data_IF_596886304265
#
_entry.id   IF_596886304265
#
_cell.length_a   1.000
_cell.length_b   1.000
_cell.length_c   1.000
_cell.angle_alpha   90.00
_cell.angle_beta   90.00
_cell.angle_gamma   90.00
#
_symmetry.space_group_name_H-M   'P 1'
#
loop_
_entity.id
_entity.type
_entity.pdbx_description
1 polymer ?
#
# COMPACT_ATOMS: atom_id res chain seq x y z
N UNK A 1 -10.18 -47.77 28.95
CA UNK A 1 -11.73 -47.78 29.05
C UNK A 1 -11.96 -45.80 29.49
N UNK A 2 -10.95 -45.26 30.00
CA UNK A 2 -11.12 -43.79 29.88
C UNK A 2 -11.01 -42.67 28.80
N UNK A 3 -10.54 -43.36 27.54
CA UNK A 3 -10.45 -42.77 26.48
C UNK A 3 -11.69 -42.05 25.51
N UNK A 4 -12.73 -43.27 25.60
CA UNK A 4 -14.35 -43.00 25.22
C UNK A 4 -15.23 -42.27 25.77
N UNK A 5 -14.77 -41.76 27.31
CA UNK A 5 -15.79 -40.56 28.11
C UNK A 5 -14.99 -39.30 27.78
N UNK A 6 -13.83 -39.52 27.20
CA UNK A 6 -13.42 -37.70 27.43
C UNK A 6 -14.14 -37.49 25.84
N UNK A 7 -14.77 -38.66 24.51
CA UNK A 7 -14.98 -38.03 23.45
C UNK A 7 -16.40 -37.30 23.45
N UNK A 8 -17.31 -38.29 24.34
CA UNK A 8 -18.67 -38.38 24.77
C UNK A 8 -18.70 -36.98 24.89
N UNK A 9 -18.27 -36.40 26.09
CA UNK A 9 -18.39 -35.18 26.73
C UNK A 9 -18.40 -33.76 26.05
N UNK A 10 -17.33 -33.85 25.04
CA UNK A 10 -17.04 -32.45 23.64
C UNK A 10 -18.41 -32.84 23.03
N UNK A 11 -19.05 -33.62 22.72
CA UNK A 11 -20.57 -33.96 22.09
C UNK A 11 -21.02 -33.08 22.23
N UNK A 12 -22.11 -32.48 23.56
CA UNK A 12 -22.73 -31.54 23.61
C UNK A 12 -22.30 -29.84 23.61
N UNK A 13 -22.74 -28.91 23.21
CA UNK A 13 -22.79 -27.68 22.70
C UNK A 13 -22.12 -26.82 21.39
N UNK A 14 -22.78 -26.77 20.61
CA UNK A 14 -22.67 -26.07 19.17
C UNK A 14 -22.45 -24.68 19.42
N UNK A 15 -21.59 -23.52 18.88
CA UNK A 15 -21.87 -22.78 18.92
C UNK A 15 -20.92 -21.56 20.24
N UNK A 16 -19.22 -22.51 20.47
CA UNK A 16 -18.26 -21.50 21.07
C UNK A 16 -17.06 -22.41 21.80
N UNK A 17 -16.51 -23.34 20.46
CA UNK A 17 -15.08 -23.72 20.97
C UNK A 17 -13.69 -22.67 21.23
N UNK A 18 -13.88 -21.69 20.42
CA UNK A 18 -12.84 -21.14 20.06
C UNK A 18 -11.91 -20.55 21.45
N UNK A 19 -13.00 -19.39 22.38
CA UNK A 19 -12.63 -19.26 23.77
C UNK A 19 -12.04 -20.15 24.40
N UNK A 20 -12.75 -21.12 24.44
CA UNK A 20 -12.08 -22.74 25.25
C UNK A 20 -10.92 -23.12 25.08
N UNK A 21 -10.81 -22.91 24.17
CA UNK A 21 -9.16 -23.20 23.00
C UNK A 21 -8.49 -22.21 23.56
N UNK A 22 -8.29 -21.09 23.13
CA UNK A 22 -8.13 -19.80 23.79
C UNK A 22 -6.95 -19.95 25.15
N UNK A 23 -8.48 -20.18 26.06
CA UNK A 23 -8.38 -20.32 27.42
C UNK A 23 -7.07 -21.71 28.08
N UNK A 24 -7.35 -22.69 26.71
CA UNK A 24 -6.37 -23.99 27.19
C UNK A 24 -4.93 -23.48 26.69
N UNK A 25 -5.00 -22.51 25.79
CA UNK A 25 -3.70 -22.02 24.82
C UNK A 25 -3.05 -21.36 25.90
N UNK A 26 -3.26 -20.68 26.46
CA UNK A 26 -2.81 -19.67 27.70
C UNK A 26 -2.37 -20.11 28.67
N UNK A 27 -3.26 -21.75 29.43
CA UNK A 27 -2.51 -22.22 30.31
C UNK A 27 -1.89 -22.83 29.39
N UNK A 28 -1.19 -23.50 28.39
CA UNK A 28 -0.15 -24.01 27.68
C UNK A 28 1.11 -23.67 27.92
N UNK A 29 0.77 -22.38 27.32
CA UNK A 29 1.92 -21.13 26.79
C UNK A 29 2.16 -20.66 27.87
N UNK A 30 2.04 -21.03 29.45
CA UNK A 30 2.32 -20.29 30.26
C UNK A 30 2.18 -18.69 30.43
N UNK A 31 0.90 -18.33 29.74
CA UNK A 31 0.66 -16.85 30.05
C UNK A 31 -0.47 -16.79 31.39
N UNK A 32 -0.88 -18.00 31.94
CA UNK A 32 -1.47 -17.91 33.52
C UNK A 32 -0.28 -17.85 34.49
N UNK A 33 -0.36 -16.70 35.61
CA UNK A 33 0.97 -16.52 36.29
C UNK A 33 0.03 -17.35 37.84
N UNK A 34 0.90 -18.05 38.41
CA UNK A 34 1.05 -18.49 39.99
C UNK A 34 1.79 -17.62 40.98
N UNK A 35 0.86 -17.16 42.10
CA UNK A 35 0.64 -16.46 43.05
C UNK A 35 0.42 -17.44 43.97
N UNK A 36 1.54 -18.03 44.80
CA UNK A 36 1.23 -19.17 45.67
C UNK A 36 -0.04 -20.55 45.66
N UNK A 37 -1.61 -20.59 46.04
CA UNK A 37 -1.71 -21.22 45.76
C UNK A 37 -2.94 -21.12 44.65
N UNK A 38 -2.62 -19.41 44.43
CA UNK A 38 -3.78 -19.10 43.23
C UNK A 38 -3.15 -19.26 41.95
N UNK A 39 -3.64 -19.13 40.90
CA UNK A 39 -3.75 -19.34 39.72
C UNK A 39 -4.05 -18.33 39.06
N UNK A 40 -3.93 -16.43 38.44
CA UNK A 40 -4.48 -15.57 37.87
C UNK A 40 -4.63 -16.00 36.58
N UNK A 41 -5.63 -16.22 35.55
CA UNK A 41 -5.87 -16.36 34.55
C UNK A 41 -6.12 -15.08 33.65
N UNK A 42 -5.53 -15.31 32.10
CA UNK A 42 -6.55 -14.46 31.18
C UNK A 42 -8.05 -14.62 31.41
N UNK A 43 -9.15 -13.20 31.54
CA UNK A 43 -10.43 -13.52 31.74
C UNK A 43 -10.92 -13.00 30.80
N UNK A 44 -11.62 -13.85 30.19
CA UNK A 44 -12.53 -13.54 28.81
C UNK A 44 -13.94 -12.44 29.14
N UNK A 45 -14.09 -11.09 28.83
CA UNK A 45 -15.00 -10.23 29.54
C UNK A 45 -15.99 -9.96 28.43
N UNK A 46 -15.53 -10.37 27.37
CA UNK A 46 -16.56 -9.89 26.39
C UNK A 46 -16.72 -11.07 24.83
N UNK A 47 -17.37 -11.65 24.24
CA UNK A 47 -17.40 -11.96 23.05
C UNK A 47 -18.58 -11.08 22.03
N UNK A 48 -17.96 -10.86 20.65
CA UNK A 48 -18.73 -10.49 19.82
C UNK A 48 -18.55 -11.54 18.63
N UNK A 49 -19.50 -11.62 18.44
CA UNK A 49 -19.38 -12.36 16.87
C UNK A 49 -19.80 -11.41 15.81
N UNK A 50 -18.94 -11.49 14.29
CA UNK A 50 -18.83 -10.81 13.03
C UNK A 50 -18.73 -11.45 12.16
N UNK A 51 -19.66 -10.47 10.86
CA UNK A 51 -19.42 -11.46 9.91
C UNK A 51 -18.43 -11.92 8.67
N UNK A 52 -17.10 -11.36 9.69
CA UNK A 52 -15.88 -12.00 9.31
C UNK A 52 -15.38 -13.13 10.09
N UNK A 53 -15.97 -13.12 11.44
CA UNK A 53 -15.37 -13.96 12.38
C UNK A 53 -15.90 -13.55 13.96
N UNK A 54 -14.66 -13.60 14.90
CA UNK A 54 -15.36 -13.50 16.23
C UNK A 54 -14.27 -12.76 17.06
N UNK A 55 -14.38 -11.51 17.55
CA UNK A 55 -13.85 -10.57 18.55
C UNK A 55 -13.69 -11.40 20.09
N UNK A 56 -12.57 -11.71 20.70
CA UNK A 56 -12.64 -12.10 21.94
C UNK A 56 -12.05 -10.69 22.67
N UNK A 57 -12.66 -10.13 23.43
CA UNK A 57 -11.97 -9.18 24.64
C UNK A 57 -11.76 -9.68 26.12
N UNK A 58 -10.31 -9.90 26.69
CA UNK A 58 -10.20 -10.51 28.00
C UNK A 58 -9.00 -9.99 28.57
N UNK A 59 -9.28 -9.98 29.99
CA UNK A 59 -8.58 -8.91 30.99
C UNK A 59 -7.18 -9.69 31.21
N UNK A 60 -6.11 -9.11 31.07
CA UNK A 60 -4.43 -9.93 31.13
C UNK A 60 -4.63 -9.92 32.68
N UNK A 61 -4.07 -10.87 33.01
CA UNK A 61 -3.90 -11.39 35.09
C UNK A 61 -2.28 -10.13 35.15
N UNK A 62 -2.56 -9.56 36.67
CA UNK A 62 -1.35 -9.32 37.00
C UNK A 62 -0.51 -9.88 36.76
N UNK A 63 0.79 -9.39 36.52
CA UNK A 63 2.08 -10.47 36.29
C UNK A 63 2.12 -10.36 34.91
N UNK A 64 1.44 -9.98 33.91
CA UNK A 64 1.76 -10.35 32.42
C UNK A 64 1.35 -9.19 31.80
N UNK A 65 1.69 -8.81 30.37
CA UNK A 65 1.67 -7.46 29.42
C UNK A 65 1.10 -7.92 28.32
N UNK A 66 0.92 -7.17 27.39
CA UNK A 66 0.26 -7.52 25.77
C UNK A 66 1.33 -8.04 25.41
N UNK A 67 2.32 -7.92 25.33
CA UNK A 67 3.56 -8.15 24.58
C UNK A 67 4.20 -9.29 24.71
N UNK A 68 3.72 -10.07 26.19
CA UNK A 68 3.67 -11.56 26.87
C UNK A 68 2.90 -12.70 25.60
N UNK A 69 1.60 -12.10 24.81
CA UNK A 69 0.72 -12.51 23.97
C UNK A 69 0.90 -12.51 22.88
N UNK A 70 1.43 -11.41 22.32
CA UNK A 70 2.38 -11.12 20.65
C UNK A 70 3.27 -11.94 20.85
N UNK A 71 3.89 -12.14 21.68
CA UNK A 71 5.40 -13.56 21.57
C UNK A 71 5.09 -14.77 21.68
N UNK A 72 3.76 -15.42 21.82
CA UNK A 72 3.10 -16.47 21.70
C UNK A 72 1.84 -16.21 20.60
N UNK A 73 1.57 -15.54 19.84
CA UNK A 73 0.96 -15.16 18.79
C UNK A 73 0.91 -16.40 18.14
N UNK A 74 2.19 -16.95 17.60
CA UNK A 74 2.49 -18.28 16.66
C UNK A 74 1.78 -19.35 17.28
N UNK A 75 1.78 -19.69 18.29
CA UNK A 75 1.47 -20.70 19.12
C UNK A 75 -0.12 -20.82 19.32
N UNK A 76 -0.56 -19.10 19.46
CA UNK A 76 -2.41 -19.50 20.00
C UNK A 76 -3.03 -19.44 18.60
N UNK A 77 -2.34 -19.27 17.14
CA UNK A 77 -2.71 -18.91 16.12
C UNK A 77 -3.26 -20.73 15.86
N UNK A 78 -1.73 -21.64 15.96
CA UNK A 78 -1.79 -22.54 15.53
C UNK A 78 -2.48 -23.31 16.58
N UNK A 79 -2.92 -23.24 17.78
CA UNK A 79 -3.61 -23.74 18.92
C UNK A 79 -5.35 -23.30 18.83
N UNK A 80 -5.98 -22.28 17.78
CA UNK A 80 -6.85 -22.04 17.75
C UNK A 80 -6.91 -23.16 16.24
N UNK A 81 -6.29 -23.25 15.46
CA UNK A 81 -6.11 -24.32 14.30
C UNK A 81 -6.36 -25.14 14.55
N UNK A 82 -5.98 -26.35 15.84
CA UNK A 82 -5.87 -27.84 16.25
C UNK A 82 -7.28 -28.30 16.34
N UNK A 83 -7.56 -29.04 15.28
CA UNK A 83 -8.60 -29.65 15.29
C UNK A 83 -9.69 -30.09 15.95
N UNK A 84 -10.68 -30.21 15.81
CA UNK A 84 -11.99 -30.91 16.31
C UNK A 84 -12.94 -30.60 15.18
N UNK A 85 -13.37 -31.48 14.02
CA UNK A 85 -14.09 -30.70 12.50
C UNK A 85 -15.48 -31.45 13.10
N UNK A 86 -16.58 -30.56 13.51
CA UNK A 86 -17.81 -31.17 13.50
C UNK A 86 -18.71 -30.53 12.40
N UNK A 87 -19.23 -31.01 11.74
CA UNK A 87 -20.48 -30.74 10.23
C UNK A 87 -21.74 -29.90 11.16
N UNK A 88 -21.91 -28.76 11.01
CA UNK A 88 -23.11 -28.01 12.05
C UNK A 88 -24.06 -28.25 10.90
N UNK A 89 -25.41 -28.11 11.24
CA UNK A 89 -26.73 -28.27 10.86
C UNK A 89 -26.97 -27.11 9.85
N UNK A 90 -26.39 -26.06 10.12
CA UNK A 90 -26.34 -24.64 9.33
C UNK A 90 -25.71 -25.07 7.65
N UNK A 91 -24.70 -25.58 7.67
CA UNK A 91 -23.96 -25.86 6.89
C UNK A 91 -24.33 -26.95 5.60
N UNK A 92 -25.71 -27.52 5.96
CA UNK A 92 -26.63 -28.56 5.71
C UNK A 92 -27.84 -27.84 4.84
N UNK A 93 -28.15 -27.03 4.85
CA UNK A 93 -29.03 -25.94 5.00
C UNK A 93 -29.26 -25.23 3.83
N UNK A 94 -28.07 -25.03 3.10
CA UNK A 94 -27.66 -23.90 1.76
C UNK A 94 -27.32 -25.11 0.62
N UNK A 95 -27.65 -26.85 0.53
CA UNK A 95 -27.22 -27.37 -0.06
C UNK A 95 -28.62 -28.30 -0.57
N UNK A 96 -28.59 -28.30 -1.79
CA UNK A 96 -29.14 -28.73 -3.00
C UNK A 96 -29.28 -30.10 -2.59
N UNK A 97 -30.74 -31.08 -2.37
CA UNK A 97 -30.93 -32.44 -2.44
C UNK A 97 -31.01 -33.03 -3.92
N UNK A 98 -29.57 -32.67 -4.44
CA UNK A 98 -29.11 -34.11 -5.43
C UNK A 98 -28.23 -35.06 -5.43
N UNK A 99 -27.75 -35.95 -6.67
CA UNK A 99 -26.89 -36.98 -6.68
C UNK A 99 -26.14 -36.04 -6.24
N UNK A 100 -25.36 -35.39 -5.96
CA UNK A 100 -24.20 -35.15 -5.76
C UNK A 100 -23.78 -34.77 -4.08
N UNK A 101 -24.53 -35.10 -3.70
CA UNK A 101 -24.87 -34.48 -2.44
C UNK A 101 -23.31 -34.92 -1.28
N UNK A 102 -23.31 -35.84 -1.62
CA UNK A 102 -22.23 -36.65 -0.76
C UNK A 102 -20.46 -36.30 -1.40
N UNK A 103 -20.44 -36.12 -2.63
CA UNK A 103 -19.35 -34.72 -3.36
C UNK A 103 -19.24 -33.96 -2.69
N UNK A 104 -20.44 -32.95 -2.61
CA UNK A 104 -20.73 -32.16 -1.92
C UNK A 104 -20.16 -31.49 -0.63
N UNK A 105 -20.49 -32.70 0.01
CA UNK A 105 -20.48 -32.85 1.78
C UNK A 105 -18.45 -33.13 1.89
N UNK A 106 -18.39 -34.25 0.77
CA UNK A 106 -17.03 -34.06 1.03
C UNK A 106 -16.12 -33.22 0.39
N UNK A 107 -16.55 -32.09 -0.47
CA UNK A 107 -15.49 -30.55 -0.63
C UNK A 107 -15.81 -29.51 0.13
N UNK A 108 -17.45 -29.66 0.95
CA UNK A 108 -17.48 -28.64 2.07
C UNK A 108 -16.69 -29.06 3.31
N UNK A 109 -16.37 -31.17 3.56
CA UNK A 109 -15.42 -31.21 4.39
C UNK A 109 -14.13 -31.42 4.30
N UNK A 110 -13.76 -31.20 3.14
CA UNK A 110 -12.15 -31.08 2.74
C UNK A 110 -11.69 -29.56 2.52
N UNK A 111 -12.70 -28.61 2.52
CA UNK A 111 -12.71 -26.95 2.30
C UNK A 111 -12.53 -26.75 3.67
N UNK A 112 -13.71 -27.00 4.65
CA UNK A 112 -13.19 -26.76 6.37
C UNK A 112 -12.11 -27.49 6.79
N UNK A 113 -11.79 -28.67 6.11
CA UNK A 113 -10.29 -28.66 6.75
C UNK A 113 -9.07 -28.34 5.87
N UNK A 114 -9.36 -27.70 5.04
CA UNK A 114 -8.43 -26.61 4.70
C UNK A 114 -8.29 -25.10 4.89
N UNK A 115 -9.72 -24.65 5.62
CA UNK A 115 -9.88 -23.49 6.05
C UNK A 115 -8.61 -23.26 7.44
N UNK A 116 -7.74 -22.31 7.06
CA UNK A 116 -7.12 -21.70 8.32
C UNK A 116 -7.02 -20.39 8.71
N UNK A 117 -7.59 -20.45 10.64
CA UNK A 117 -8.05 -19.50 10.78
C UNK A 117 -7.12 -18.51 10.99
N UNK A 118 -7.02 -16.98 10.93
CA UNK A 118 -5.76 -16.28 11.19
C UNK A 118 -6.32 -15.43 12.67
N UNK A 119 -5.53 -14.86 13.49
CA UNK A 119 -5.83 -14.24 14.44
C UNK A 119 -4.78 -12.53 14.29
N UNK A 120 -5.40 -11.93 14.83
CA UNK A 120 -4.78 -10.26 15.36
C UNK A 120 -5.30 -10.30 16.82
N UNK A 121 -3.99 -9.34 17.09
CA UNK A 121 -3.74 -9.19 18.78
C UNK A 121 -3.65 -7.83 18.97
N UNK A 122 -4.60 -6.97 19.51
CA UNK A 122 -4.71 -5.65 19.79
C UNK A 122 -5.10 -5.06 21.46
N UNK A 123 -4.59 -4.49 21.93
CA UNK A 123 -5.00 -3.61 23.08
C UNK A 123 -5.26 -2.22 23.29
N UNK A 124 -6.30 -2.24 24.05
CA UNK A 124 -7.10 -0.49 24.04
C UNK A 124 -7.63 -0.70 25.67
N UNK A 125 -6.74 -1.36 26.66
CA UNK A 125 -7.16 -1.32 28.22
C UNK A 125 -7.73 -3.35 28.18
N UNK A 126 -8.02 -2.99 27.54
CA UNK A 126 -8.30 -5.36 27.22
C UNK A 126 -7.38 -5.62 25.81
N UNK A 127 -6.94 -7.20 26.56
CA UNK A 127 -6.44 -7.92 25.29
C UNK A 127 -7.87 -8.37 23.88
N UNK A 128 -7.66 -7.81 23.00
CA UNK A 128 -8.47 -7.87 21.82
C UNK A 128 -7.62 -9.25 21.39
N UNK A 129 -8.31 -10.17 20.87
CA UNK A 129 -8.47 -11.62 19.85
C UNK A 129 -9.11 -11.46 19.34
N UNK A 130 -9.04 -11.09 17.82
CA UNK A 130 -9.87 -11.39 16.35
C UNK A 130 -9.66 -12.64 16.08
N UNK A 131 -10.70 -13.22 15.97
CA UNK A 131 -10.11 -15.00 14.97
C UNK A 131 -11.25 -14.73 13.71
N UNK A 132 -10.25 -14.24 12.80
CA UNK A 132 -10.88 -14.51 11.49
C UNK A 132 -11.09 -16.03 11.02
N UNK A 133 -12.59 -16.21 10.16
CA UNK A 133 -13.13 -17.70 9.46
C UNK A 133 -12.26 -18.13 8.62
N UNK A 134 -11.70 -16.96 7.36
CA UNK A 134 -10.98 -17.20 6.85
C UNK A 134 -9.45 -16.28 6.47
N UNK A 135 -8.34 -17.11 5.85
CA UNK A 135 -6.89 -16.05 5.60
C UNK A 135 -6.97 -15.55 4.98
N UNK A 136 -6.78 -13.55 5.14
CA UNK A 136 -6.58 -12.95 4.00
C UNK A 136 -5.51 -13.67 3.09
N UNK A 137 -6.23 -13.31 1.79
CA UNK A 137 -5.32 -13.58 0.18
C UNK A 137 -4.03 -13.68 0.71
N UNK A 138 -3.39 -14.12 -0.08
CA UNK A 138 -2.07 -13.87 -0.29
C UNK A 138 -1.70 -12.92 -1.92
N UNK A 139 -2.52 -13.90 -2.48
CA UNK A 139 -2.54 -12.96 -4.34
C UNK A 139 -4.10 -12.19 -4.49
N UNK A 140 -4.00 -11.34 -4.87
CA UNK A 140 -5.50 -10.40 -5.04
C UNK A 140 -5.13 -10.10 -6.66
N UNK A 141 -6.03 -10.80 -7.83
CA UNK A 141 -5.63 -10.47 -9.16
C UNK A 141 -6.39 -8.98 -9.17
N UNK A 142 -6.08 -8.12 -10.05
CA UNK A 142 -6.45 -6.71 -10.42
C UNK A 142 -8.16 -6.64 -10.52
N UNK A 143 -8.65 -5.95 -10.31
CA UNK A 143 -10.19 -5.69 -10.40
C UNK A 143 -10.35 -3.92 -10.40
N UNK A 144 -11.27 -3.71 -11.43
CA UNK A 144 -11.86 -2.62 -11.76
C UNK A 144 -11.73 -1.71 -10.74
N UNK A 145 -11.62 -0.42 -10.68
CA UNK A 145 -12.54 0.59 -10.10
C UNK A 145 -13.18 1.34 -10.72
N UNK A 146 -13.62 2.62 -10.09
CA UNK A 146 -14.90 3.52 -10.88
C UNK A 146 -14.41 4.80 -10.46
N UNK A 147 -14.45 5.46 -11.98
CA UNK A 147 -14.46 7.28 -11.95
C UNK A 147 -12.81 7.40 -11.47
N UNK A 148 -12.61 7.79 -10.49
CA UNK A 148 -11.37 8.65 -9.75
C UNK A 148 -11.11 7.62 -8.85
N UNK A 149 -11.86 6.50 -8.29
CA UNK A 149 -11.74 5.60 -7.25
C UNK A 149 -10.78 4.23 -7.61
N UNK A 150 -9.53 3.55 -7.26
CA UNK A 150 -8.62 2.60 -8.31
C UNK A 150 -8.64 1.79 -6.94
N UNK A 151 -8.49 0.36 -7.05
CA UNK A 151 -7.95 -0.26 -6.38
C UNK A 151 -7.19 -0.36 -5.39
N UNK A 152 -7.54 -0.50 -3.97
CA UNK A 152 -6.10 -0.69 -3.34
C UNK A 152 -5.95 -2.17 -2.57
N UNK A 153 -6.78 -2.73 -2.50
CA UNK A 153 -6.93 -4.54 -2.11
C UNK A 153 -7.68 -4.86 -2.09
N UNK A 154 -7.59 -5.84 -0.72
CA UNK A 154 -8.64 -6.72 0.09
C UNK A 154 -8.24 -6.46 1.32
N UNK A 155 -9.13 -6.14 2.45
CA UNK A 155 -9.08 -5.86 3.62
C UNK A 155 -9.39 -7.33 4.16
N UNK A 156 -9.17 -7.26 5.27
CA UNK A 156 -9.38 -8.32 6.25
C UNK A 156 -10.74 -8.63 6.88
N UNK A 157 -12.01 -7.67 7.16
CA UNK A 157 -12.50 -8.03 7.36
C UNK A 157 -13.57 -7.98 5.79
N UNK A 158 -14.13 -9.79 5.96
CA UNK A 158 -14.62 -10.52 5.08
C UNK A 158 -13.91 -10.37 3.41
N UNK A 159 -12.82 -10.39 3.35
CA UNK A 159 -11.75 -10.02 2.38
C UNK A 159 -12.46 -8.89 1.47
N UNK A 160 -12.89 -8.12 1.84
CA UNK A 160 -13.71 -6.92 1.13
C UNK A 160 -12.79 -6.34 0.38
N UNK A 161 -12.85 -6.01 -0.78
CA UNK A 161 -12.49 -4.86 -1.94
C UNK A 161 -12.77 -3.61 -1.16
N UNK A 162 -11.50 -2.69 -1.20
CA UNK A 162 -11.29 -1.81 -0.77
C UNK A 162 -10.68 -1.02 -2.04
N UNK A 163 -10.91 0.40 -1.93
CA UNK A 163 -10.74 1.40 -3.03
C UNK A 163 -10.30 2.68 -2.54
N UNK A 164 -9.23 3.21 -2.96
CA UNK A 164 -8.91 4.38 -3.09
C UNK A 164 -9.83 5.73 -3.91
N UNK A 165 -10.58 6.49 -3.37
CA UNK A 165 -10.97 7.59 -4.05
C UNK A 165 -9.96 8.74 -4.15
N UNK A 166 -9.45 9.15 -4.94
CA UNK A 166 -8.81 9.82 -5.41
C UNK A 166 -9.81 11.82 -5.31
N UNK A 167 -11.16 11.48 -5.35
CA UNK A 167 -11.82 13.03 -5.17
C UNK A 167 -12.15 13.25 -3.98
N UNK A 168 -11.83 12.09 -2.89
CA UNK A 168 -12.09 12.25 -1.66
C UNK A 168 -11.06 12.48 -0.96
N UNK A 169 -10.04 11.96 -1.26
CA UNK A 169 -8.71 11.73 -0.75
C UNK A 169 -7.52 12.12 -1.97
N UNK A 170 -6.99 13.67 -2.07
CA UNK A 170 -6.20 13.62 -3.08
C UNK A 170 -5.04 13.56 -2.98
N UNK A 171 -4.45 13.03 -2.54
CA UNK A 171 -3.10 13.18 -2.19
C UNK A 171 -2.49 12.25 -1.53
N UNK A 172 -1.49 11.27 -1.74
CA UNK A 172 -1.69 9.88 -1.78
C UNK A 172 0.19 9.48 -1.05
N UNK A 173 0.15 9.63 -0.20
CA UNK A 173 1.58 8.94 0.49
C UNK A 173 1.87 7.15 0.48
N UNK A 174 3.30 6.43 -0.23
CA UNK A 174 3.49 5.44 -0.33
C UNK A 174 4.90 5.11 0.01
N UNK A 175 5.05 3.96 0.56
CA UNK A 175 6.50 3.63 1.15
C UNK A 175 6.33 1.83 1.38
N UNK A 176 7.29 1.53 1.22
CA UNK A 176 7.87 -0.11 1.66
C UNK A 176 9.43 -0.38 1.39
N UNK A 177 9.92 -1.15 1.54
CA UNK A 177 11.31 -2.15 1.77
C UNK A 177 10.95 -2.34 0.01
N UNK A 178 12.42 -2.41 -0.85
CA UNK A 178 12.46 -3.19 -2.29
C UNK A 178 11.81 -4.60 -2.54
N UNK A 179 10.90 -4.55 -3.42
CA UNK A 179 9.92 -5.81 -3.71
C UNK A 179 9.17 -6.35 -3.10
N UNK A 180 8.52 -5.91 -2.52
CA UNK A 180 7.25 -5.90 -1.51
C UNK A 180 5.83 -5.63 -2.39
N UNK A 181 5.86 -4.81 -3.26
CA UNK A 181 4.96 -4.13 -4.23
C UNK A 181 4.60 -3.03 -4.33
N UNK A 182 5.44 -2.20 -3.65
CA UNK A 182 5.49 -0.48 -4.08
C UNK A 182 5.12 -0.25 -5.61
N UNK A 183 6.32 -0.45 -6.14
CA UNK A 183 6.13 -0.15 -7.96
C UNK A 183 4.78 -1.02 -8.39
N UNK A 184 4.79 -2.22 -8.00
CA UNK A 184 3.44 -2.71 -8.64
C UNK A 184 2.23 -2.18 -8.04
N UNK A 185 1.81 -1.38 -7.12
CA UNK A 185 0.58 -0.28 -6.58
C UNK A 185 1.13 0.46 -7.67
N UNK A 186 1.82 1.43 -7.54
CA UNK A 186 1.87 2.61 -8.64
C UNK A 186 1.62 2.34 -10.03
N UNK A 187 1.97 1.03 -10.83
CA UNK A 187 1.27 0.58 -12.13
C UNK A 187 0.21 0.48 -11.96
N UNK A 188 0.01 -0.42 -10.82
CA UNK A 188 -1.82 -0.72 -10.95
C UNK A 188 -2.45 1.20 -10.66
N UNK A 189 -2.20 1.54 -9.83
CA UNK A 189 -3.35 3.25 -9.84
C UNK A 189 -3.07 3.68 -11.25
N UNK A 190 -2.08 4.00 -11.93
CA UNK A 190 -1.45 4.13 -13.00
C UNK A 190 -2.68 3.85 -14.17
N UNK A 191 -2.65 2.30 -14.55
CA UNK A 191 -3.36 1.35 -15.41
C UNK A 191 -4.83 1.37 -15.20
N UNK A 192 -5.27 1.56 -13.57
CA UNK A 192 -6.38 1.82 -13.53
C UNK A 192 -7.04 2.93 -13.63
N UNK A 193 -6.29 4.28 -13.49
CA UNK A 193 -6.80 5.64 -13.55
C UNK A 193 -6.75 5.72 -15.61
N UNK A 194 -5.74 5.09 -16.50
CA UNK A 194 -5.87 5.29 -17.89
C UNK A 194 -7.14 4.28 -18.01
N UNK A 195 -7.75 3.15 -17.75
CA UNK A 195 -8.76 2.81 -18.25
C UNK A 195 -9.92 3.20 -17.96
N UNK A 196 -10.11 3.64 -16.78
CA UNK A 196 -11.64 4.57 -15.96
C UNK A 196 -11.36 5.84 -17.12
N UNK A 197 -10.33 6.55 -16.95
CA UNK A 197 -10.39 7.93 -17.70
C UNK A 197 -9.49 8.12 -18.44
N UNK A 198 -9.30 7.57 -19.42
CA UNK A 198 -8.28 7.78 -20.35
C UNK A 198 -8.18 8.93 -21.01
N UNK A 199 -9.37 9.93 -21.66
CA UNK A 199 -9.09 11.18 -22.27
C UNK A 199 -9.17 12.54 -21.20
N UNK A 200 -9.07 11.94 -19.63
CA UNK A 200 -8.70 12.96 -18.94
C UNK A 200 -8.15 13.29 -17.36
N UNK A 201 -7.05 11.71 -17.26
CA UNK A 201 -6.69 11.55 -16.94
C UNK A 201 -4.62 12.56 -17.60
N UNK A 202 -3.88 13.53 -16.86
CA UNK A 202 -3.14 13.44 -17.22
C UNK A 202 -1.75 13.03 -16.38
N UNK A 203 -0.92 12.78 -16.46
CA UNK A 203 0.36 11.70 -15.88
C UNK A 203 1.84 13.21 -16.09
N UNK A 204 2.34 13.42 -14.66
CA UNK A 204 3.56 14.11 -14.72
C UNK A 204 4.21 12.79 -13.86
N UNK A 205 5.31 12.35 -14.54
CA UNK A 205 6.21 11.08 -13.85
C UNK A 205 7.49 11.52 -13.89
N UNK A 206 7.77 10.99 -12.18
CA UNK A 206 9.27 11.20 -11.56
C UNK A 206 10.30 10.03 -11.37
N UNK A 207 10.73 9.39 -12.38
CA UNK A 207 11.33 8.31 -12.04
C UNK A 207 13.08 8.16 -12.22
N UNK A 208 13.03 8.43 -10.29
CA UNK A 208 14.75 8.93 -10.19
C UNK A 208 15.04 7.96 -9.93
N UNK A 209 14.89 6.48 -9.77
CA UNK A 209 15.42 5.08 -9.10
C UNK A 209 16.26 4.49 -10.65
N UNK A 210 16.54 5.24 -11.95
CA UNK A 210 17.05 4.49 -13.15
C UNK A 210 16.00 3.92 -13.88
N UNK A 211 15.27 4.77 -13.77
CA UNK A 211 14.10 5.16 -14.98
C UNK A 211 13.21 3.91 -15.80
N UNK A 212 13.61 2.49 -15.20
CA UNK A 212 12.93 1.23 -14.98
C UNK A 212 11.36 1.57 -15.06
N UNK A 213 10.85 1.84 -13.84
CA UNK A 213 9.84 1.98 -12.92
C UNK A 213 8.53 2.71 -14.00
N UNK A 214 8.72 3.21 -14.24
CA UNK A 214 7.53 4.16 -15.44
C UNK A 214 8.02 4.48 -16.76
N UNK A 215 8.88 3.99 -17.34
CA UNK A 215 9.02 3.95 -18.77
C UNK A 215 7.91 3.43 -19.49
N UNK A 216 7.25 2.85 -19.04
CA UNK A 216 6.43 2.13 -20.17
C UNK A 216 5.29 3.01 -20.13
N UNK A 217 5.23 4.07 -19.71
CA UNK A 217 4.05 5.20 -19.77
C UNK A 217 4.84 6.42 -20.31
N UNK A 218 5.86 5.93 -20.72
CA UNK A 218 6.33 7.95 -21.41
C UNK A 218 5.92 7.99 -22.89
N UNK A 219 5.58 7.14 -23.89
CA UNK A 219 4.91 7.36 -25.03
C UNK A 219 3.75 7.25 -25.22
N UNK A 220 2.92 7.18 -24.35
CA UNK A 220 1.45 7.33 -23.71
C UNK A 220 0.59 8.88 -24.21
N UNK A 221 -0.57 9.32 -24.31
CA UNK A 221 -1.22 9.94 -24.91
C UNK A 221 -1.81 10.97 -23.38
N UNK A 222 -1.91 10.33 -22.39
CA UNK A 222 -1.81 10.63 -20.87
C UNK A 222 -0.30 11.04 -20.83
N UNK A 223 0.53 11.01 -20.97
CA UNK A 223 1.93 11.51 -19.98
C UNK A 223 1.69 12.97 -20.49
N UNK A 224 1.82 14.22 -20.09
CA UNK A 224 2.39 15.04 -20.26
C UNK A 224 3.96 15.68 -19.97
N UNK A 225 4.44 14.49 -19.18
CA UNK A 225 5.83 14.67 -18.80
C UNK A 225 6.79 13.50 -18.37
N UNK A 226 7.90 13.78 -18.01
CA UNK A 226 8.63 12.38 -17.70
C UNK A 226 10.06 12.89 -16.93
N UNK A 227 10.47 13.05 -16.20
CA UNK A 227 11.72 12.90 -15.31
C UNK A 227 12.10 11.81 -15.06
N UNK A 228 13.98 11.71 -15.07
CA UNK A 228 14.93 10.65 -14.75
C UNK A 228 15.90 11.07 -13.45
N UNK A 229 16.27 12.97 -14.01
CA UNK A 229 17.14 13.30 -12.98
C UNK A 229 16.34 14.51 -12.60
N UNK A 230 17.06 14.77 -10.58
CA UNK A 230 16.49 15.95 -10.28
C UNK A 230 16.26 17.37 -10.93
N UNK A 231 16.69 17.42 -11.99
CA UNK A 231 16.72 18.92 -12.70
C UNK A 231 15.64 18.30 -13.34
N UNK A 232 14.77 17.78 -14.59
CA UNK A 232 13.80 17.41 -15.07
C UNK A 232 12.95 17.16 -13.97
N UNK A 233 13.39 16.61 -13.02
CA UNK A 233 12.35 16.77 -11.57
C UNK A 233 11.49 18.00 -11.57
N UNK A 234 12.60 19.02 -11.15
CA UNK A 234 12.56 20.32 -11.22
C UNK A 234 11.51 20.81 -12.25
N UNK A 235 11.39 20.89 -13.68
CA UNK A 235 10.59 21.52 -14.55
C UNK A 235 9.71 20.77 -14.77
N UNK A 236 9.56 19.19 -14.63
CA UNK A 236 8.31 18.84 -14.09
C UNK A 236 7.78 19.20 -13.40
N UNK A 237 7.93 19.40 -12.11
CA UNK A 237 7.26 20.04 -10.87
C UNK A 237 6.57 21.51 -10.86
N UNK A 238 7.20 22.22 -11.73
CA UNK A 238 7.27 23.54 -12.09
C UNK A 238 6.14 23.59 -13.05
N UNK A 239 6.17 22.80 -13.85
CA UNK A 239 5.50 22.55 -15.08
C UNK A 239 3.89 22.60 -14.58
N UNK A 240 3.98 21.36 -13.91
CA UNK A 240 2.06 21.07 -12.93
C UNK A 240 1.99 22.12 -12.10
N UNK A 241 2.83 22.68 -11.42
CA UNK A 241 2.57 24.00 -10.28
C UNK A 241 1.60 25.26 -11.64
N UNK A 242 2.80 25.65 -12.53
CA UNK A 242 2.00 26.18 -13.66
C UNK A 242 0.79 26.16 -14.14
N UNK A 243 0.77 24.95 -14.30
CA UNK A 243 -0.79 24.43 -15.07
C UNK A 243 -1.69 24.41 -13.76
N UNK A 244 -1.65 23.87 -12.60
CA UNK A 244 -2.51 24.04 -11.94
C UNK A 244 -2.49 25.99 -11.38
N UNK A 245 -1.86 26.97 -11.43
CA UNK A 245 -2.10 28.18 -11.37
C UNK A 245 -3.00 28.50 -12.41
N UNK A 246 -2.88 27.99 -13.84
CA UNK A 246 -3.80 28.35 -14.63
C UNK A 246 -5.30 27.65 -14.54
N UNK A 247 -5.00 26.80 -14.09
CA UNK A 247 -6.44 26.26 -13.65
C UNK A 247 -7.36 26.78 -12.50
N UNK A 248 -6.43 27.25 -11.84
CA UNK A 248 -6.77 28.18 -10.49
C UNK A 248 -7.68 29.80 -11.22
N UNK A 249 -6.82 30.03 -12.65
CA UNK A 249 -7.69 31.11 -13.08
C UNK A 249 -8.94 30.53 -13.68
N UNK A 250 -8.83 29.82 -14.27
CA UNK A 250 -9.97 29.16 -14.92
C UNK A 250 -11.10 29.13 -14.13
N UNK A 251 -11.00 28.83 -13.31
CA UNK A 251 -12.16 27.64 -12.43
C UNK A 251 -12.66 29.14 -11.29
N UNK A 252 -11.71 30.51 -11.72
CA UNK A 252 -12.00 31.97 -10.89
C UNK A 252 -13.22 32.23 -11.80
N UNK A 253 -12.76 32.03 -12.94
CA UNK A 253 -13.28 33.40 -14.38
C UNK A 253 -15.02 32.35 -14.43
N UNK A 254 -14.88 31.18 -14.44
CA UNK A 254 -16.23 30.34 -14.25
C UNK A 254 -16.96 30.91 -12.85
N UNK A 255 -16.75 31.56 -12.04
CA UNK A 255 -17.44 31.82 -10.81
C UNK A 255 -17.42 30.75 -10.19
N UNK A 256 -16.95 29.31 -10.39
CA UNK A 256 -16.77 28.26 -9.23
C UNK A 256 -15.41 27.80 -8.58
N UNK A 257 -15.98 27.38 -7.11
CA UNK A 257 -15.09 27.08 -6.26
C UNK A 257 -13.98 25.76 -6.49
N UNK A 258 -14.18 24.93 -7.29
CA UNK A 258 -13.24 23.61 -7.87
C UNK A 258 -13.68 23.46 -9.22
N UNK A 259 -12.58 22.27 -9.38
CA UNK A 259 -12.49 21.94 -10.82
C UNK A 259 -13.80 20.63 -11.13
N UNK A 260 -14.85 20.56 -10.03
CA UNK A 260 -16.20 19.56 -9.93
C UNK A 260 -16.99 20.71 -10.14
N UNK A 261 -17.31 21.69 -9.71
CA UNK A 261 -18.53 22.50 -9.68
C UNK A 261 -18.28 23.29 -10.87
N UNK A 262 -17.04 23.45 -11.61
CA UNK A 262 -16.74 23.70 -13.26
C UNK A 262 -17.08 22.69 -14.21
N UNK A 263 -17.43 21.78 -13.76
CA UNK A 263 -17.66 20.31 -14.75
C UNK A 263 -16.49 20.21 -15.62
N UNK A 264 -15.05 20.30 -15.32
CA UNK A 264 -13.93 20.46 -15.67
C UNK A 264 -13.61 18.98 -15.13
N UNK A 265 -13.49 18.06 -16.15
CA UNK A 265 -13.22 16.63 -15.83
C UNK A 265 -11.83 16.46 -15.80
N UNK A 266 -10.79 17.02 -16.45
CA UNK A 266 -9.54 16.96 -16.45
C UNK A 266 -8.49 16.67 -14.80
N UNK A 267 -7.87 16.14 -14.50
CA UNK A 267 -7.00 15.62 -13.36
C UNK A 267 -5.67 15.26 -13.77
N UNK A 268 -4.77 16.09 -12.97
CA UNK A 268 -3.37 15.57 -13.11
C UNK A 268 -2.82 14.87 -12.04
N UNK A 269 -2.22 14.22 -12.23
CA UNK A 269 -1.20 12.77 -11.46
C UNK A 269 -0.04 13.72 -11.28
N UNK A 270 0.65 13.75 -10.24
CA UNK A 270 2.14 14.20 -10.01
C UNK A 270 2.48 12.62 -9.53
N UNK A 271 3.34 11.41 -9.97
CA UNK A 271 4.03 10.76 -9.31
C UNK A 271 5.48 10.65 -9.08
N UNK A 272 5.68 10.93 -8.24
CA UNK A 272 7.34 10.96 -7.98
C UNK A 272 7.61 9.25 -6.86
N UNK A 273 8.15 8.47 -8.26
CA UNK A 273 8.67 7.14 -7.09
C UNK A 273 9.43 6.96 -5.80
N UNK A 274 10.35 7.81 -5.90
CA UNK A 274 11.60 7.92 -4.91
C UNK A 274 11.55 9.60 -4.44
N UNK A 275 10.58 9.98 -3.45
CA UNK A 275 10.86 11.27 -2.87
C UNK A 275 12.12 11.65 -2.02
N UNK A 276 12.89 10.78 -2.13
CA UNK A 276 14.16 10.58 -1.07
C UNK A 276 15.28 11.54 -1.77
N UNK A 277 15.16 10.89 -2.82
CA UNK A 277 16.22 11.74 -3.90
C UNK A 277 16.10 13.03 -4.39
N UNK A 278 15.03 13.62 -4.04
CA UNK A 278 14.75 14.78 -3.85
C UNK A 278 14.98 15.51 -2.38
N UNK A 279 15.56 15.03 -1.55
CA UNK A 279 16.03 15.69 -0.23
C UNK A 279 17.22 16.52 -0.94
N UNK A 280 16.96 17.69 0.23
CA UNK A 280 17.92 18.61 -0.08
C UNK A 280 19.34 18.39 1.00
N UNK A 281 18.98 17.69 1.51
CA UNK A 281 20.17 17.45 3.06
C UNK A 281 21.06 15.91 2.42
N UNK A 282 20.56 15.41 1.48
CA UNK A 282 21.08 14.54 0.27
C UNK A 282 21.68 14.88 -0.99
N UNK A 283 21.96 16.60 -0.99
CA UNK A 283 22.79 17.19 -2.08
C UNK A 283 23.77 17.01 -2.12
N UNK A 284 24.69 16.61 -3.28
CA UNK A 284 26.25 16.48 -3.47
C UNK A 284 26.56 17.59 -3.50
N UNK A 285 26.26 18.68 -4.58
CA UNK A 285 26.29 19.83 -4.31
C UNK A 285 25.48 21.28 -3.97
N UNK A 286 26.09 22.00 -2.92
CA UNK A 286 25.67 22.61 -1.72
C UNK A 286 25.33 24.25 -2.04
N UNK A 287 26.19 24.71 -3.02
CA UNK A 287 26.90 25.76 -3.73
C UNK A 287 26.31 25.95 -5.09
N UNK A 288 25.55 27.23 -5.32
CA UNK A 288 25.23 27.86 -6.40
C UNK A 288 26.61 28.54 -7.32
N UNK A 289 27.11 28.39 -8.14
CA UNK A 289 27.89 29.10 -9.05
C UNK A 289 27.73 29.93 -9.26
N UNK A 290 28.18 31.45 -9.17
CA UNK A 290 28.03 32.57 -8.91
C UNK A 290 28.65 33.36 -10.04
N UNK A 291 28.72 33.99 -11.10
CA UNK A 291 29.49 35.19 -11.82
C UNK A 291 29.27 36.38 -11.78
N UNK A 292 30.04 37.43 -11.30
CA UNK A 292 29.57 38.74 -10.75
C UNK A 292 27.74 39.10 -10.12
N UNK A 293 27.57 38.35 -8.85
CA UNK A 293 26.64 37.96 -8.39
C UNK A 293 25.57 37.09 -9.11
N UNK A 294 25.99 37.41 -9.83
CA UNK A 294 24.21 35.89 -10.70
C UNK A 294 24.70 34.97 -11.15
N UNK A 295 23.49 33.97 -10.27
CA UNK A 295 23.72 32.26 -10.75
C UNK A 295 24.25 31.88 -12.10
N UNK A 296 24.94 31.53 -12.34
CA UNK A 296 25.02 31.02 -13.89
C UNK A 296 25.03 29.21 -13.90
N UNK A 297 24.85 28.42 -12.87
CA UNK A 297 24.86 26.98 -12.24
C UNK A 297 24.08 27.14 -10.82
N UNK A 298 23.03 26.64 -11.12
CA UNK A 298 22.26 26.12 -9.55
C UNK A 298 22.87 24.91 -9.03
N UNK A 299 22.69 25.14 -7.76
CA UNK A 299 23.75 23.54 -6.62
C UNK A 299 22.54 22.36 -6.98
N UNK A 300 23.06 21.29 -7.00
CA UNK A 300 21.99 19.94 -6.81
C UNK A 300 20.94 20.37 -5.21
N UNK A 301 21.35 21.07 -4.19
CA UNK A 301 20.59 21.05 -2.99
C UNK A 301 19.76 22.88 -3.74
N UNK A 302 19.92 23.20 -4.06
CA UNK A 302 19.03 24.93 -5.06
C UNK A 302 17.47 23.77 -5.57
N UNK A 303 18.15 23.07 -6.69
CA UNK A 303 17.49 22.00 -7.37
C UNK A 303 16.57 21.79 -6.58
N UNK A 304 16.73 20.47 -5.15
CA UNK A 304 15.97 20.19 -4.39
C UNK A 304 14.85 20.87 -3.28
N UNK A 305 15.92 21.71 -3.21
CA UNK A 305 14.90 22.67 -2.50
C UNK A 305 13.54 23.56 -3.54
N UNK A 306 13.83 23.86 -4.65
CA UNK A 306 12.96 24.26 -5.84
C UNK A 306 11.60 23.21 -5.83
N UNK A 307 12.14 21.98 -5.91
CA UNK A 307 11.29 20.27 -5.53
C UNK A 307 10.33 20.33 -4.95
N UNK A 308 10.83 20.41 -3.46
CA UNK A 308 9.99 20.56 -2.54
C UNK A 308 9.04 21.51 -2.49
N UNK A 309 9.55 22.66 -2.44
CA UNK A 309 8.35 24.35 -2.81
C UNK A 309 7.56 23.73 -3.34
N UNK A 310 7.53 23.49 -4.69
CA UNK A 310 6.86 22.90 -5.88
C UNK A 310 5.73 21.91 -5.33
N UNK A 311 5.99 20.87 -5.05
CA UNK A 311 5.33 19.58 -4.23
C UNK A 311 4.83 20.28 -3.21
N UNK A 312 5.21 21.07 -1.92
CA UNK A 312 4.81 21.72 -1.14
C UNK A 312 3.54 22.55 -1.66
N UNK A 313 3.50 23.30 -2.45
CA UNK A 313 2.22 24.55 -3.00
C UNK A 313 1.18 23.18 -3.47
N UNK A 314 1.40 22.16 -4.21
CA UNK A 314 0.26 21.46 -5.14
C UNK A 314 -0.25 20.69 -4.26
N UNK A 315 0.36 19.94 -2.80
CA UNK A 315 -0.15 19.09 -2.13
C UNK A 315 -1.00 20.54 -0.90
N UNK A 316 -0.82 21.29 -0.89
CA UNK A 316 -1.69 22.20 -0.17
C UNK A 316 -2.97 23.29 -0.93
N UNK A 317 -2.59 23.58 -2.68
CA UNK A 317 -3.56 24.31 -3.35
C UNK A 317 -4.27 23.14 -4.41
N UNK A 318 -2.96 21.95 -4.48
CA UNK A 318 -3.82 20.83 -5.86
C UNK A 318 -5.44 20.46 -5.43
N UNK A 319 -5.60 19.90 -4.41
CA UNK A 319 -7.08 19.39 -4.23
C UNK A 319 -8.32 20.15 -5.34
N UNK A 320 -8.66 20.96 -4.78
CA UNK A 320 -9.74 21.59 -5.41
C UNK A 320 -9.38 22.47 -6.83
N UNK A 321 -8.21 22.25 -7.56
CA UNK A 321 -8.06 22.27 -8.59
C UNK A 321 -7.81 20.84 -9.53
N UNK A 322 -8.14 19.58 -9.15
CA UNK A 322 -7.96 18.44 -9.40
C UNK A 322 -6.23 18.23 -10.10
N UNK A 323 -5.24 18.39 -9.13
CA UNK A 323 -4.11 17.90 -9.10
C UNK A 323 -3.66 17.10 -7.92
N UNK A 324 -3.06 16.26 -8.07
CA UNK A 324 -2.94 15.47 -6.75
C UNK A 324 -1.54 14.65 -6.81
N UNK A 325 -1.33 14.05 -5.35
CA UNK A 325 -0.01 14.38 -5.50
C UNK A 325 0.46 12.74 -5.04
N UNK A 326 1.52 11.92 -5.51
CA UNK A 326 1.96 10.55 -5.22
C UNK A 326 3.14 10.52 -4.95
N UNK A 327 3.81 10.25 -3.66
CA UNK A 327 4.91 10.28 -3.34
C UNK A 327 4.75 9.23 -2.77
N UNK A 328 6.17 8.68 -3.29
CA UNK A 328 6.35 6.88 -2.78
C UNK A 328 7.98 7.45 -2.56
N UNK A 329 8.56 6.16 -1.69
CA UNK A 329 9.49 6.29 -1.24
C UNK A 329 9.74 4.83 -0.70
N UNK A 330 11.31 4.17 -1.00
CA UNK A 330 11.99 2.84 -0.44
C UNK A 330 12.65 2.91 0.71
N UNK A 331 12.95 4.15 1.03
CA UNK A 331 14.08 4.22 2.39
C UNK A 331 13.75 4.82 3.60
N UNK A 332 14.30 4.44 4.61
CA UNK A 332 13.44 4.18 5.92
C UNK A 332 14.84 4.90 7.26
N UNK A 333 15.31 5.71 7.10
CA UNK A 333 16.20 6.77 7.73
C UNK A 333 16.14 8.40 7.70
N UNK A 334 15.82 8.70 7.92
CA UNK A 334 15.03 10.65 8.02
C UNK A 334 13.81 10.79 7.71
N UNK A 335 13.21 12.12 7.82
CA UNK A 335 12.15 12.34 7.63
C UNK A 335 11.95 13.51 6.02
N UNK A 336 11.99 12.12 5.23
CA UNK A 336 12.31 12.73 3.58
C UNK A 336 11.05 13.25 2.87
N UNK A 337 10.20 12.75 3.15
CA UNK A 337 8.84 13.38 2.96
C UNK A 337 8.64 14.93 3.36
N UNK A 338 8.05 15.83 2.79
CA UNK A 338 8.46 17.16 2.97
C UNK A 338 7.26 17.17 4.22
N UNK A 339 7.14 17.87 5.13
CA UNK A 339 6.45 17.51 6.27
C UNK A 339 4.88 18.38 5.38
N UNK A 340 5.36 19.90 5.08
CA UNK A 340 3.72 19.98 4.08
C UNK A 340 3.01 18.95 2.94
N UNK A 341 3.31 18.00 2.10
CA UNK A 341 3.06 17.35 1.88
C UNK A 341 2.51 16.18 2.71
N UNK A 342 3.28 15.30 3.92
CA UNK A 342 2.86 14.64 4.68
C UNK A 342 1.52 14.84 5.62
N UNK A 343 1.66 16.48 5.65
CA UNK A 343 0.20 17.05 6.63
C UNK A 343 -0.96 16.89 5.55
N UNK A 344 -0.83 17.45 4.15
CA UNK A 344 -2.44 17.31 3.41
C UNK A 344 -2.49 16.02 2.75
N UNK A 345 -1.65 14.55 3.15
CA UNK A 345 -2.02 13.17 2.62
C UNK A 345 -2.40 12.77 3.87
N UNK A 346 -3.72 12.91 3.70
CA UNK A 346 -4.42 11.76 5.12
C UNK A 346 -4.19 10.09 4.42
N UNK A 347 -4.39 10.05 2.82
CA UNK A 347 -3.95 8.86 2.72
C UNK A 347 -2.54 8.33 2.90
N UNK A 348 -2.11 7.13 3.38
CA UNK A 348 -1.08 6.57 3.51
C UNK A 348 -0.78 5.08 3.09
N UNK A 349 -0.19 4.55 2.65
CA UNK A 349 0.28 2.83 2.21
C UNK A 349 1.34 3.09 2.41
N UNK A 350 1.81 1.88 3.48
CA UNK A 350 3.07 0.95 3.93
C UNK A 350 3.34 -0.47 3.59
N UNK A 351 3.66 -0.86 2.63
CA UNK A 351 4.43 -2.24 2.81
C UNK A 351 5.40 -2.09 3.60
N UNK A 352 5.64 -3.67 3.67
CA UNK A 352 6.61 -4.34 4.75
C UNK A 352 7.71 -3.47 4.54
N UNK A 353 8.70 -3.05 5.60
CA UNK A 353 9.74 -2.15 6.28
C UNK A 353 10.36 -2.96 6.87
N UNK A 354 11.99 -2.15 6.99
CA UNK A 354 13.11 -3.51 8.34
C UNK A 354 13.06 -2.81 9.02
N UNK A 355 12.70 -1.46 9.67
CA UNK A 355 12.55 -1.10 11.07
C UNK A 355 10.73 -0.60 11.28
N UNK A 356 10.74 0.17 12.78
CA UNK A 356 9.66 0.73 13.12
C UNK A 356 9.96 2.47 12.82
N UNK A 357 11.41 3.17 12.69
CA UNK A 357 11.73 4.47 12.49
C UNK A 357 11.57 4.09 10.77
N UNK A 358 11.72 3.13 9.70
CA UNK A 358 10.80 3.43 8.60
C UNK A 358 9.52 3.13 8.06
N UNK A 359 8.61 2.58 8.88
CA UNK A 359 6.99 2.47 9.53
C UNK A 359 6.80 3.96 9.82
N UNK A 360 7.52 5.07 10.57
CA UNK A 360 7.21 6.14 10.94
C UNK A 360 6.88 7.35 10.00
N UNK A 361 8.18 6.94 9.18
CA UNK A 361 8.38 8.26 8.38
C UNK A 361 6.86 8.11 6.73
N UNK A 362 6.47 6.91 7.01
CA UNK A 362 5.44 6.72 6.00
C UNK A 362 3.96 6.63 6.34
N UNK A 363 3.63 6.25 8.01
CA UNK A 363 2.88 6.04 8.43
C UNK A 363 2.32 7.47 9.43
N UNK A 364 3.10 7.47 9.94
CA UNK A 364 3.08 8.26 10.96
C UNK A 364 2.98 7.49 12.18
N UNK A 365 3.48 6.01 12.64
CA UNK A 365 3.18 5.39 13.28
C UNK A 365 3.73 3.78 12.92
N UNK A 366 4.22 3.09 14.02
CA UNK A 366 4.83 1.65 13.77
C UNK A 366 3.46 0.64 13.16
N UNK A 367 4.23 -0.77 12.82
CA UNK A 367 3.40 -1.83 12.55
C UNK A 367 3.56 -2.30 11.07
N UNK A 368 4.01 -1.25 10.18
CA UNK A 368 4.86 -1.84 8.50
C UNK A 368 5.93 -3.09 8.79
N UNK A 369 6.66 -2.73 9.78
CA UNK A 369 7.99 -3.84 10.54
C UNK A 369 7.66 -5.21 10.64
N UNK A 370 6.43 -5.16 11.62
CA UNK A 370 5.37 -6.10 11.95
C UNK A 370 4.86 -6.97 10.63
N UNK A 371 3.92 -6.31 9.55
CA UNK A 371 3.71 -7.40 8.26
C UNK A 371 4.55 -8.46 8.03
N UNK A 372 3.80 -9.76 7.63
CA UNK A 372 4.41 -10.84 7.32
C UNK A 372 4.97 -10.60 5.85
N UNK A 373 5.59 -11.72 5.62
CA UNK A 373 7.11 -11.52 4.45
C UNK A 373 5.92 -11.84 2.99
N UNK A 374 5.13 -11.23 2.86
CA UNK A 374 4.23 -11.94 1.68
C UNK A 374 3.81 -10.38 0.97
N UNK A 375 4.12 -10.31 -0.59
CA UNK A 375 4.13 -9.19 -1.07
C UNK A 375 2.70 -8.94 -1.53
N UNK A 376 2.59 -7.53 -1.75
CA UNK A 376 1.38 -6.65 -1.69
C UNK A 376 0.84 -6.47 -0.15
N UNK A 377 1.04 -7.46 0.99
CA UNK A 377 0.73 -6.87 1.84
C UNK A 377 0.75 -5.70 2.24
N UNK A 378 0.23 -4.74 2.83
CA UNK A 378 0.36 -3.60 3.34
C UNK A 378 -0.59 -2.88 4.22
N UNK A 379 0.19 -2.48 4.77
CA UNK A 379 -0.89 -1.27 5.67
C UNK A 379 -1.55 0.10 4.85
N UNK A 380 -2.64 0.21 4.78
CA UNK A 380 -3.62 1.45 4.58
C UNK A 380 -4.06 1.98 5.43
N UNK A 381 -3.97 3.42 5.84
CA UNK A 381 -4.19 4.30 6.59
C UNK A 381 -5.14 5.63 5.92
N UNK A 382 -5.97 6.14 6.50
CA UNK A 382 -6.41 7.35 6.07
C UNK A 382 -6.87 8.08 7.70
N UNK A 383 -7.24 9.22 7.36
CA UNK A 383 -7.69 9.94 8.78
C UNK A 383 -8.77 9.12 9.76
N UNK A 384 -9.51 8.39 9.33
CA UNK A 384 -10.31 7.89 9.86
C UNK A 384 -10.08 6.30 10.38
N UNK A 385 -9.26 5.80 9.70
CA UNK A 385 -9.25 4.21 9.76
C UNK A 385 -7.69 3.58 9.27
N UNK A 386 -7.03 2.59 9.98
CA UNK A 386 -5.73 1.71 9.48
C UNK A 386 -6.07 0.30 9.39
N UNK A 387 -6.17 -0.17 8.49
CA UNK A 387 -6.29 -1.70 8.67
C UNK A 387 -5.18 -2.28 7.46
N UNK A 388 -4.83 -2.92 7.56
CA UNK A 388 -4.08 -4.44 6.80
C UNK A 388 -5.18 -4.59 5.17
N UNK A 389 -4.20 -4.49 4.37
CA UNK A 389 -4.68 -4.70 3.03
C UNK A 389 -3.91 -5.91 2.24
N UNK A 390 -3.88 -6.50 1.10
CA UNK A 390 -3.43 -7.16 0.74
C UNK A 390 -3.80 -6.72 -1.08
N UNK A 391 -3.18 -5.89 -1.26
CA UNK A 391 -2.78 -5.21 -2.86
C UNK A 391 -3.34 -5.96 -3.78
N UNK A 392 -3.70 -5.59 -4.77
CA UNK A 392 -3.63 -6.50 -6.43
C UNK A 392 -2.40 -6.49 -6.96
N UNK A 393 -2.31 -7.37 -7.49
CA UNK A 393 -1.25 -7.87 -8.59
C UNK A 393 -1.31 -7.48 -9.81
N UNK A 394 -0.73 -6.45 -10.37
CA UNK A 394 -0.55 -6.65 -12.26
C UNK A 394 0.41 -6.88 -12.24
N UNK A 395 0.49 -7.29 -13.82
CA UNK A 395 1.07 -7.83 -14.98
C UNK A 395 1.54 -6.97 -16.01
N UNK A 396 2.94 -7.15 -16.54
CA UNK A 396 3.38 -6.33 -17.68
C UNK A 396 1.90 -6.75 -18.55
N UNK A 397 2.05 -7.74 -18.94
CA UNK A 397 0.72 -7.86 -19.74
C UNK A 397 -0.93 -7.24 -19.77
N UNK A 398 -0.82 -7.76 -18.61
CA UNK A 398 -2.24 -6.28 -17.87
C UNK A 398 -1.88 -4.65 -18.65
N UNK A 399 -0.46 -4.39 -17.56
CA UNK A 399 -0.10 -3.02 -18.56
C UNK A 399 -0.19 -2.96 -20.20
N UNK A 400 0.55 -3.49 -20.43
CA UNK A 400 0.50 -3.80 -21.98
C UNK A 400 -1.05 -3.57 -22.77
N UNK A 401 -1.93 -4.37 -22.22
CA UNK A 401 -3.03 -4.27 -23.27
C UNK A 401 -3.91 -2.77 -22.26
N UNK A 402 -3.62 -2.37 -21.60
CA UNK A 402 -4.37 -1.06 -21.17
C UNK A 402 -3.68 -0.03 -21.63
N UNK A 403 -1.97 0.13 -22.11
CA UNK A 403 -1.32 1.52 -22.42
C UNK A 403 -1.33 1.13 -24.22
N UNK A 404 -1.27 -0.34 -24.52
CA UNK A 404 -1.20 -0.36 -26.15
C UNK A 404 -2.36 0.78 -26.91
N UNK A 405 -3.79 0.63 -26.57
CA UNK A 405 -4.28 1.48 -27.20
C UNK A 405 -4.31 3.07 -27.44
N UNK A 406 -3.45 3.73 -26.69
CA UNK A 406 -3.11 5.28 -26.34
C UNK A 406 -1.44 5.36 -26.15
N UNK A 407 -0.54 4.32 -26.81
CA UNK A 407 0.87 4.69 -27.34
C UNK A 407 0.58 5.88 -28.45
N UNK A 408 1.33 6.89 -28.82
CA UNK A 408 1.55 8.07 -29.74
C UNK A 408 2.47 7.46 -30.51
N UNK A 409 1.80 7.70 -31.58
CA UNK A 409 2.49 7.39 -33.50
C UNK A 409 3.78 8.12 -32.94
N UNK A 410 4.84 7.11 -33.01
CA UNK A 410 6.34 7.57 -33.22
C UNK A 410 6.82 7.79 -34.17
N UNK A 411 6.39 8.91 -35.25
CA UNK A 411 7.22 8.68 -36.62
C UNK A 411 8.32 9.02 -36.68
N UNK A 412 8.86 7.74 -36.82
CA UNK A 412 10.39 7.49 -37.29
C UNK A 412 11.26 8.72 -37.09
N UNK A 413 11.72 9.11 -36.31
CA UNK A 413 13.14 10.69 -36.55
C UNK A 413 13.81 10.10 -37.51
N UNK A 414 13.71 10.44 -38.91
CA UNK A 414 14.75 10.25 -39.73
C UNK A 414 16.08 10.39 -39.22
N UNK A 415 16.74 9.65 -38.46
CA UNK A 415 18.47 10.05 -38.13
C UNK A 415 18.89 10.92 -39.58
N UNK A 416 18.98 11.93 -39.32
CA UNK A 416 19.58 12.83 -40.04
C UNK A 416 21.52 11.99 -40.24
N UNK A 417 21.87 11.39 -40.85
CA UNK A 417 22.97 10.67 -40.58
C UNK A 417 24.19 12.68 -40.76
N UNK A 418 24.24 12.82 -39.56
CA UNK A 418 25.92 13.56 -39.36
C UNK A 418 26.64 13.40 -40.39
N UNK A 419 26.98 14.05 -41.48
CA UNK A 419 28.04 13.61 -41.75
C UNK A 419 29.52 13.65 -40.84
N UNK A 420 30.52 12.30 -40.81
CA UNK A 420 31.61 12.47 -40.03
C UNK A 420 32.36 13.93 -40.21
N UNK A 421 32.59 14.42 -38.73
CA UNK A 421 33.54 15.19 -39.24
C UNK A 421 34.97 14.90 -39.80
N UNK A 422 35.48 15.74 -40.85
CA UNK A 422 36.83 16.05 -41.50
C UNK A 422 38.20 15.58 -40.69
N UNK A 423 37.99 15.76 -39.25
CA UNK A 423 39.28 16.10 -38.75
C UNK A 423 39.26 15.03 -37.31
N UNK A 424 39.69 13.63 -38.09
CA UNK A 424 39.94 12.53 -37.26
C UNK A 424 41.72 12.96 -36.82
N UNK A 425 41.65 12.83 -35.92
CA UNK A 425 43.26 12.92 -35.40
C UNK A 425 43.70 11.69 -35.64
N UNK A 426 44.62 11.67 -36.45
CA UNK A 426 45.03 10.21 -36.66
C UNK A 426 46.25 10.04 -35.21
N UNK A 427 46.32 9.54 -34.68
CA UNK A 427 47.62 9.16 -33.34
C UNK A 427 48.29 7.82 -34.30
N UNK A 428 49.58 7.94 -35.10
CA UNK A 428 50.00 7.32 -35.27
C UNK A 428 51.09 6.90 -34.02
N UNK A 429 51.07 5.41 -33.70
CA UNK A 429 51.42 4.28 -32.67
C UNK A 429 53.38 4.63 -33.34
N UNK A 430 53.83 5.30 -33.10
CA UNK A 430 55.50 5.46 -33.04
C UNK A 430 56.10 4.40 -32.17
N UNK A 431 56.28 3.05 -32.86
CA UNK A 431 57.07 2.11 -32.23
C UNK A 431 58.71 2.82 -31.82
N UNK A 432 58.59 2.81 -30.49
CA UNK A 432 60.31 2.19 -29.64
C UNK A 432 59.67 1.39 -28.33
N UNK A 433 60.49 0.46 -28.73
CA UNK A 433 61.00 -0.83 -27.61
C UNK A 433 61.09 -0.13 -26.53
#
# INVERSE_FOLDING_TARGET
MGGLALQAHLSKNGNGNDSKKLNKIFALTGLNVKDGTQTLTTQLVKKRNYEWGTEYRYRIPLGRSFEDYVSKQKSIEAGINTRTVKLQLGDLKQMKLDRNIIQSIRGLYKRKLTERKEIELSYDGMLIIRVYDEPMPTLVEMFEGKGWSVPIGIMREKNTTIFHDFERIPHFVLGGATRYGKSNLINGIIASLIKQKPNHVKLHLVDLKGGVELCDYENIKQTVSIAYEPEEAREVLENAYNEMRKMQQRVRNLGKKNVREAGIPERHFIIIDEVGELNPEEAVDKKDIKKDGIVIQKSEKTIKEECQKYMSQISRLGAGLGFRLILATQYGTGDIIPRQCKQNSDAKLCFRVQSSTASRVVLDGEGAEKLPEIKGRAIYQTADKKIIVQTPLITSEIIHSIIDPHIKEVKPVETTKQAPRSNAIIIKKTGLS
#
